data_IF_598774729626
#
_entry.id   IF_598774729626
#
_cell.length_a   1.000
_cell.length_b   1.000
_cell.length_c   1.000
_cell.angle_alpha   90.00
_cell.angle_beta   90.00
_cell.angle_gamma   90.00
#
_symmetry.space_group_name_H-M   'P 1'
#
loop_
_entity.id
_entity.type
_entity.pdbx_description
1 polymer ?
#
# COMPACT_ATOMS: atom_id res chain seq x y z
N UNK A 1 -14.42 45.96 -25.30
CA UNK A 1 -13.12 44.54 -25.16
C UNK A 1 -13.30 43.66 -24.04
N UNK A 2 -13.07 42.09 -24.31
CA UNK A 2 -13.76 41.52 -23.31
C UNK A 2 -12.25 40.88 -22.61
N UNK A 3 -11.84 40.65 -21.55
CA UNK A 3 -11.01 39.38 -21.30
C UNK A 3 -11.71 38.36 -20.87
N UNK A 4 -11.40 37.26 -21.43
CA UNK A 4 -12.43 36.14 -21.45
C UNK A 4 -10.80 35.24 -21.30
N UNK A 5 -9.94 35.39 -21.58
CA UNK A 5 -8.91 34.16 -22.47
C UNK A 5 -8.25 34.07 -20.58
N UNK A 6 -7.96 35.00 -19.93
CA UNK A 6 -7.70 34.69 -18.66
C UNK A 6 -7.51 33.45 -17.50
N UNK A 7 -8.80 33.43 -18.17
CA UNK A 7 -9.78 31.95 -16.97
C UNK A 7 -9.46 31.09 -17.01
N UNK A 8 -9.18 30.41 -18.12
CA UNK A 8 -9.18 28.90 -18.27
C UNK A 8 -7.85 28.30 -18.31
N UNK A 9 -6.87 29.46 -18.43
CA UNK A 9 -5.52 28.77 -18.12
C UNK A 9 -5.62 29.21 -16.45
N UNK A 10 -5.82 29.49 -16.25
CA UNK A 10 -5.47 29.87 -14.42
C UNK A 10 -6.81 28.50 -13.77
N UNK A 11 -7.55 28.11 -14.24
CA UNK A 11 -8.69 27.11 -14.05
C UNK A 11 -7.43 25.76 -14.03
N UNK A 12 -6.94 25.46 -15.50
CA UNK A 12 -5.82 24.25 -15.46
C UNK A 12 -5.40 23.98 -14.21
N UNK A 13 -4.19 25.37 -14.40
CA UNK A 13 -2.80 25.32 -13.09
C UNK A 13 -4.02 25.22 -11.69
N UNK A 14 -5.31 25.70 -11.64
CA UNK A 14 -5.49 25.36 -10.39
C UNK A 14 -5.84 23.99 -10.09
N UNK A 15 -6.92 23.07 -10.96
CA UNK A 15 -6.94 22.19 -11.10
C UNK A 15 -6.04 20.98 -10.75
N UNK A 16 -4.31 21.40 -11.37
CA UNK A 16 -3.31 20.64 -11.19
C UNK A 16 -3.01 20.66 -9.96
N UNK A 17 -2.82 21.97 -9.24
CA UNK A 17 -2.99 21.92 -7.70
C UNK A 17 -3.53 21.07 -6.88
N UNK A 18 -5.17 21.32 -7.34
CA UNK A 18 -5.92 20.63 -6.57
C UNK A 18 -6.04 18.95 -6.38
N UNK A 19 -5.54 18.72 -7.83
CA UNK A 19 -4.92 17.48 -8.07
C UNK A 19 -3.79 16.71 -7.20
N UNK A 20 -2.47 17.24 -6.88
CA UNK A 20 -1.64 17.56 -6.19
C UNK A 20 -1.94 17.08 -4.54
N UNK A 21 -2.56 18.26 -4.32
CA UNK A 21 -3.43 18.45 -2.83
C UNK A 21 -3.96 17.02 -2.30
N UNK A 22 -4.95 16.74 -3.09
CA UNK A 22 -5.73 15.90 -3.80
C UNK A 22 -4.94 14.59 -2.67
N UNK A 23 -4.22 14.19 -4.10
CA UNK A 23 -3.30 12.97 -3.77
C UNK A 23 -2.13 13.03 -2.54
N UNK A 24 -1.82 14.39 -1.96
CA UNK A 24 -0.89 14.02 -1.24
C UNK A 24 -2.00 14.11 0.37
N UNK A 25 -3.11 14.19 0.29
CA UNK A 25 -3.63 13.55 1.23
C UNK A 25 -4.96 12.59 0.85
N UNK A 26 -4.50 11.63 0.43
CA UNK A 26 -5.74 11.06 -0.71
C UNK A 26 -6.73 10.93 -0.20
N UNK A 27 -7.22 12.51 -0.75
CA UNK A 27 -8.58 12.91 -0.89
C UNK A 27 -9.03 12.60 -2.55
N UNK A 28 -9.14 11.48 -3.06
CA UNK A 28 -9.48 11.94 -4.37
C UNK A 28 -10.98 12.20 -4.80
N UNK A 29 -11.54 12.12 -4.03
CA UNK A 29 -13.45 11.70 -3.98
C UNK A 29 -13.29 13.71 -3.87
N UNK A 30 -12.58 14.21 -3.74
CA UNK A 30 -12.58 15.37 -3.88
C UNK A 30 -12.29 16.39 -4.78
N UNK A 31 -11.87 16.01 -5.56
CA UNK A 31 -11.30 16.29 -7.09
C UNK A 31 -13.07 15.95 -8.27
N UNK A 32 -13.62 15.61 -8.11
CA UNK A 32 -14.63 14.78 -9.25
C UNK A 32 -15.13 16.50 -9.26
N UNK A 33 -15.70 17.38 -8.35
CA UNK A 33 -16.69 18.56 -8.93
C UNK A 33 -15.50 19.68 -9.39
N UNK A 34 -14.40 19.30 -8.93
CA UNK A 34 -13.03 20.45 -9.89
C UNK A 34 -13.10 20.38 -11.20
N UNK A 35 -13.20 18.71 -11.21
CA UNK A 35 -12.98 18.08 -12.98
C UNK A 35 -14.10 18.32 -13.96
N UNK A 36 -15.12 18.38 -13.75
CA UNK A 36 -16.41 18.55 -13.65
C UNK A 36 -16.28 20.06 -14.18
N UNK A 37 -16.41 21.25 -13.36
CA UNK A 37 -16.60 22.33 -12.78
C UNK A 37 -15.50 22.98 -14.28
N UNK A 38 -14.17 22.17 -14.27
CA UNK A 38 -13.01 22.68 -15.83
C UNK A 38 -13.54 22.05 -17.00
N UNK A 39 -14.01 20.73 -16.62
CA UNK A 39 -14.13 20.34 -18.59
C UNK A 39 -15.64 21.02 -18.98
N UNK A 40 -16.67 21.41 -17.67
CA UNK A 40 -17.79 22.34 -18.56
C UNK A 40 -17.53 23.52 -18.95
N UNK A 41 -16.37 24.35 -18.59
CA UNK A 41 -15.57 25.68 -18.82
C UNK A 41 -15.16 26.04 -20.00
N UNK A 42 -14.30 24.39 -20.17
CA UNK A 42 -13.46 24.46 -21.22
C UNK A 42 -14.31 24.14 -22.64
N UNK A 43 -15.43 22.97 -22.36
CA UNK A 43 -16.32 22.78 -23.34
C UNK A 43 -16.85 23.94 -23.86
N UNK A 44 -17.58 24.96 -22.89
CA UNK A 44 -18.32 26.33 -23.62
C UNK A 44 -16.97 27.33 -23.82
N UNK A 45 -15.93 27.34 -23.82
CA UNK A 45 -14.87 28.18 -24.33
C UNK A 45 -14.86 28.07 -25.44
N UNK A 46 -15.03 26.26 -26.30
CA UNK A 46 -14.05 25.57 -27.18
C UNK A 46 -15.35 26.12 -28.27
N UNK A 47 -16.74 25.81 -27.71
CA UNK A 47 -18.01 25.56 -28.65
C UNK A 47 -18.16 27.22 -28.99
N UNK A 48 -17.47 28.44 -28.10
CA UNK A 48 -17.63 29.66 -28.07
C UNK A 48 -16.39 30.00 -29.34
N UNK A 49 -15.39 29.04 -30.27
CA UNK A 49 -14.19 30.05 -30.63
C UNK A 49 -13.31 30.32 -29.96
N UNK A 50 -13.54 30.61 -28.37
CA UNK A 50 -12.78 31.54 -27.77
C UNK A 50 -11.42 30.85 -27.25
N UNK A 51 -10.67 29.90 -27.76
CA UNK A 51 -9.74 29.44 -27.50
C UNK A 51 -8.60 30.28 -28.24
N UNK A 52 -7.47 30.80 -27.33
CA UNK A 52 -5.95 31.01 -27.95
C UNK A 52 -4.99 29.57 -28.22
N UNK A 53 -4.53 29.80 -29.12
CA UNK A 53 -3.38 28.37 -29.07
C UNK A 53 -2.66 28.29 -27.83
N UNK A 54 -2.58 29.30 -27.01
CA UNK A 54 -1.89 29.29 -26.04
C UNK A 54 -2.50 28.15 -24.89
N UNK A 55 -3.61 28.84 -24.66
CA UNK A 55 -4.10 28.29 -23.73
C UNK A 55 -4.65 26.93 -24.04
N UNK A 56 -4.97 26.47 -24.79
CA UNK A 56 -4.89 25.05 -25.38
C UNK A 56 -3.77 24.25 -25.11
N UNK A 57 -2.75 24.72 -25.41
CA UNK A 57 -1.76 23.93 -24.96
C UNK A 57 -1.04 24.23 -24.04
N UNK A 58 -1.51 24.77 -22.56
CA UNK A 58 -1.33 24.52 -21.61
C UNK A 58 -2.49 23.52 -21.03
N UNK A 59 -3.54 23.85 -21.35
CA UNK A 59 -4.78 22.86 -21.18
C UNK A 59 -4.43 21.41 -21.27
N UNK A 60 -3.95 21.13 -22.35
CA UNK A 60 -3.38 19.83 -23.07
C UNK A 60 -2.59 19.19 -22.11
N UNK A 61 -1.44 19.74 -21.68
CA UNK A 61 -0.18 19.40 -20.97
C UNK A 61 -0.49 19.03 -19.73
N UNK A 62 -1.58 20.03 -19.12
CA UNK A 62 -1.93 19.93 -17.43
C UNK A 62 -2.85 18.53 -17.97
N UNK A 63 -3.85 18.06 -18.66
CA UNK A 63 -4.57 16.79 -18.59
C UNK A 63 -3.31 15.97 -19.27
N UNK A 64 -2.48 16.23 -20.11
CA UNK A 64 -1.80 14.84 -20.30
C UNK A 64 -0.59 14.32 -19.15
N UNK A 65 -0.38 15.23 -17.92
CA UNK A 65 0.17 14.88 -16.63
C UNK A 65 -0.50 14.68 -15.87
N UNK A 66 -1.76 15.04 -15.77
CA UNK A 66 -2.64 14.42 -14.97
C UNK A 66 -2.83 12.96 -15.45
N UNK A 67 -3.31 12.80 -16.48
CA UNK A 67 -2.88 11.16 -17.47
C UNK A 67 -1.63 10.48 -17.03
N UNK A 68 -0.59 11.01 -17.12
CA UNK A 68 0.37 10.28 -16.66
C UNK A 68 0.95 9.88 -15.11
N UNK A 69 0.57 10.59 -14.44
CA UNK A 69 0.56 10.57 -12.66
C UNK A 69 -0.47 9.75 -12.43
N UNK A 70 -1.93 9.35 -12.55
CA UNK A 70 -2.75 8.65 -12.53
C UNK A 70 -2.35 7.25 -12.76
N UNK A 71 -1.79 7.05 -14.50
CA UNK A 71 -1.17 5.59 -15.01
C UNK A 71 -0.20 5.03 -14.21
N UNK A 72 0.39 5.88 -13.80
CA UNK A 72 1.75 5.56 -13.22
C UNK A 72 1.55 4.96 -11.99
N UNK A 73 0.53 5.51 -10.52
CA UNK A 73 -0.30 5.02 -9.80
C UNK A 73 -1.12 4.16 -10.00
N UNK A 74 -1.95 3.75 -10.80
CA UNK A 74 -2.24 2.57 -11.01
C UNK A 74 -1.62 1.53 -11.37
N UNK A 75 -0.64 1.69 -11.95
CA UNK A 75 0.56 0.49 -12.12
C UNK A 75 0.91 0.28 -10.84
N UNK A 76 1.62 1.02 -9.92
CA UNK A 76 2.24 0.93 -9.17
C UNK A 76 1.10 -0.15 -7.48
N UNK A 77 -0.31 0.37 -7.81
CA UNK A 77 -0.93 -0.41 -7.39
C UNK A 77 -1.28 -2.06 -7.75
N UNK A 78 -1.35 -1.87 -8.66
CA UNK A 78 -0.94 -3.21 -9.88
C UNK A 78 0.11 -4.08 -9.27
N UNK A 79 0.87 -3.52 -8.96
CA UNK A 79 2.42 -4.21 -8.95
C UNK A 79 2.39 -4.89 -7.37
N UNK A 80 2.00 -3.51 -6.26
CA UNK A 80 1.86 -3.96 -5.22
C UNK A 80 0.76 -5.19 -5.21
N UNK A 81 -0.26 -5.18 -5.13
CA UNK A 81 -1.02 -6.52 -5.10
C UNK A 81 -0.55 -7.53 -5.83
N UNK A 82 -0.14 -8.02 -6.93
CA UNK A 82 0.55 -8.91 -7.72
C UNK A 82 1.38 -9.73 -6.21
N UNK A 83 2.62 -8.49 -5.96
CA UNK A 83 3.27 -8.84 -4.89
C UNK A 83 2.90 -9.23 -3.46
N UNK A 84 1.59 -8.65 -2.83
CA UNK A 84 1.05 -9.24 -1.77
C UNK A 84 0.30 -10.20 -1.93
N UNK A 85 -0.57 -10.91 -3.03
CA UNK A 85 -0.70 -12.19 -3.43
C UNK A 85 0.29 -13.45 -4.03
N UNK A 86 1.23 -12.99 -4.06
CA UNK A 86 2.69 -13.77 -4.27
C UNK A 86 3.41 -14.24 -2.69
N UNK A 87 3.42 -13.33 -1.91
CA UNK A 87 4.11 -13.70 -0.80
C UNK A 87 2.52 -14.13 0.19
N UNK A 88 0.96 -14.01 0.18
CA UNK A 88 0.61 -15.24 0.54
C UNK A 88 0.57 -16.72 -0.23
N UNK A 89 0.70 -16.60 -1.31
CA UNK A 89 0.90 -17.99 -1.99
C UNK A 89 2.16 -18.23 -1.55
N UNK A 90 3.17 -17.75 -1.47
CA UNK A 90 4.51 -18.66 -1.07
C UNK A 90 4.13 -19.03 0.73
N UNK A 91 3.53 -17.92 0.90
CA UNK A 91 3.72 -18.58 2.52
C UNK A 91 2.80 -19.66 3.18
N UNK A 92 1.32 -19.65 2.20
CA UNK A 92 0.66 -20.86 1.97
C UNK A 92 1.64 -22.13 1.71
N UNK A 93 2.31 -22.54 0.76
CA UNK A 93 3.40 -22.91 0.54
C UNK A 93 4.36 -23.74 1.40
N UNK A 94 4.77 -22.72 1.94
CA UNK A 94 5.88 -22.86 2.97
C UNK A 94 4.67 -23.52 4.41
N UNK A 95 3.97 -23.17 4.67
CA UNK A 95 2.76 -23.87 5.77
C UNK A 95 2.57 -25.51 5.18
N UNK A 96 2.53 -25.56 4.27
CA UNK A 96 2.13 -26.92 3.75
C UNK A 96 3.70 -27.80 3.36
N UNK A 97 4.56 -26.95 3.03
CA UNK A 97 5.49 -27.91 2.68
C UNK A 97 6.60 -28.10 4.25
N UNK A 98 6.19 -27.14 5.07
CA UNK A 98 6.61 -27.43 6.67
C UNK A 98 5.83 -29.01 6.95
N UNK A 99 6.18 -30.06 6.84
CA UNK A 99 5.93 -31.12 8.01
C UNK A 99 5.86 -30.81 8.75
N UNK A 100 5.15 -30.82 9.87
CA UNK A 100 5.10 -30.61 11.51
C UNK A 100 6.17 -31.87 11.56
N UNK A 101 7.19 -31.53 11.99
CA UNK A 101 8.35 -32.12 12.20
C UNK A 101 8.92 -31.55 13.84
N UNK A 102 8.13 -31.13 14.19
CA UNK A 102 7.88 -31.50 16.20
C UNK A 102 7.49 -33.08 16.03
N UNK A 103 8.34 -33.95 15.30
CA UNK A 103 8.49 -35.07 15.44
C UNK A 103 9.98 -34.32 16.46
N UNK A 104 9.68 -34.59 17.59
CA UNK A 104 10.72 -35.09 18.90
C UNK A 104 10.75 -36.54 18.51
N UNK A 105 11.62 -36.79 17.51
CA UNK A 105 12.33 -38.17 17.83
C UNK A 105 12.80 -37.69 19.05
N UNK A 106 12.30 -39.03 20.01
CA UNK A 106 12.61 -39.59 21.32
C UNK A 106 14.46 -39.82 21.07
N UNK A 107 15.15 -39.28 21.24
CA UNK A 107 16.70 -39.45 20.94
C UNK A 107 16.46 -41.13 21.67
N UNK A 108 17.23 -42.17 21.61
CA UNK A 108 17.53 -43.00 21.86
C UNK A 108 17.56 -42.98 24.01
N UNK A 109 16.93 -43.31 24.61
CA UNK A 109 16.99 -42.88 26.09
C UNK A 109 18.27 -43.39 26.38
N UNK A 110 19.24 -42.29 26.38
CA UNK A 110 20.53 -42.59 26.50
C UNK A 110 20.25 -42.45 27.93
N UNK A 111 20.54 -43.09 28.90
CA UNK A 111 20.90 -42.86 30.63
C UNK A 111 22.14 -41.36 30.75
N UNK A 112 21.27 -40.16 30.51
CA UNK A 112 21.97 -39.05 30.73
C UNK A 112 21.74 -38.80 31.83
N UNK A 113 20.72 -39.62 32.54
CA UNK A 113 20.64 -39.15 34.41
C UNK A 113 22.21 -38.91 34.87
N UNK A 114 23.30 -39.34 34.50
CA UNK A 114 24.67 -39.40 35.12
C UNK A 114 25.38 -38.21 34.44
N UNK A 115 25.02 -37.31 33.29
CA UNK A 115 25.47 -35.82 33.24
C UNK A 115 24.79 -34.40 33.79
N UNK A 116 23.82 -34.78 34.02
CA UNK A 116 23.30 -33.96 34.85
C UNK A 116 22.31 -33.69 36.16
N UNK A 117 23.25 -35.22 37.21
CA UNK A 117 23.27 -35.86 38.23
C UNK A 117 23.46 -34.57 38.82
N UNK A 118 24.05 -33.71 38.49
CA UNK A 118 24.74 -32.44 40.06
C UNK A 118 24.15 -31.12 39.90
N UNK A 119 23.33 -31.27 38.77
CA UNK A 119 22.12 -29.91 38.48
C UNK A 119 21.02 -30.34 38.51
N UNK A 120 20.42 -31.82 38.48
CA UNK A 120 19.56 -32.08 39.10
C UNK A 120 19.14 -32.11 40.44
N UNK A 121 20.14 -32.62 40.90
CA UNK A 121 20.11 -32.57 42.77
C UNK A 121 20.20 -31.15 43.71
N UNK A 122 20.90 -30.01 42.53
CA UNK A 122 20.86 -28.92 43.30
C UNK A 122 19.63 -28.09 42.88
N UNK A 123 19.02 -28.49 41.95
CA UNK A 123 17.68 -28.04 41.46
C UNK A 123 16.49 -28.63 42.78
N UNK A 124 16.44 -29.86 42.63
CA UNK A 124 15.36 -30.33 43.66
C UNK A 124 15.69 -29.85 45.08
N UNK A 125 16.84 -29.49 45.72
CA UNK A 125 17.38 -29.03 46.66
C UNK A 125 16.44 -27.79 46.67
N UNK A 126 16.49 -26.70 46.00
CA UNK A 126 16.40 -25.45 46.16
C UNK A 126 14.90 -25.22 45.25
N UNK A 127 13.93 -25.83 44.81
CA UNK A 127 12.73 -25.67 44.26
C UNK A 127 11.97 -26.67 44.90
N UNK A 128 10.81 -26.48 45.38
CA UNK A 128 9.69 -26.82 45.45
C UNK A 128 8.62 -27.72 45.42
N UNK A 129 8.63 -27.23 44.13
CA UNK A 129 7.92 -27.98 42.72
C UNK A 129 8.40 -28.38 41.50
N UNK A 130 9.83 -29.18 41.26
CA UNK A 130 10.38 -28.64 40.22
C UNK A 130 10.03 -29.43 38.70
N UNK A 131 8.70 -30.05 38.84
CA UNK A 131 8.22 -30.68 38.03
C UNK A 131 6.54 -30.41 37.98
N UNK A 132 5.94 -29.13 37.76
CA UNK A 132 4.08 -28.81 37.51
C UNK A 132 3.90 -29.84 37.05
N UNK A 133 3.23 -30.88 38.04
CA UNK A 133 2.28 -31.66 37.67
C UNK A 133 1.59 -31.63 36.72
N UNK A 134 0.69 -31.32 35.97
CA UNK A 134 -0.26 -30.94 35.03
C UNK A 134 -1.27 -31.11 36.16
N UNK A 135 -2.08 -29.97 36.51
CA UNK A 135 -2.89 -29.97 37.21
C UNK A 135 -4.34 -30.49 35.98
N UNK A 136 -5.02 -31.95 36.99
CA UNK A 136 -5.77 -32.81 36.28
C UNK A 136 -7.68 -31.26 36.28
#
# INVERSE_FOLDING_TARGET
>A
MLPSDDSLEADALALQQSYLTALAKGQIDSLVQPFENFALRACDASTRGALPSSTIKVVTSVAMWIRTVSSALVSIEMEHTAIAEQLRTQAAECLEQTPLALAFQPGPIGDDSASFAPYRRWFLENFSNPYPSACE
#
